data_IF_724596339921
#
_entry.id   IF_724596339921
#
_cell.length_a   1.000
_cell.length_b   1.000
_cell.length_c   1.000
_cell.angle_alpha   90.00
_cell.angle_beta   90.00
_cell.angle_gamma   90.00
#
_symmetry.space_group_name_H-M   'P 1'
#
loop_
_entity.id
_entity.type
_entity.pdbx_description
1 polymer ?
#
# COMPACT_ATOMS: atom_id res chain seq x y z
N UNK A 1 32.36 45.05 4.18
CA UNK A 1 32.67 45.03 3.11
C UNK A 1 31.00 44.16 2.55
N UNK A 2 30.31 45.00 2.18
CA UNK A 2 28.53 44.62 1.55
C UNK A 2 28.80 44.19 0.63
N UNK A 3 28.26 42.80 -0.07
CA UNK A 3 27.95 43.05 -1.62
C UNK A 3 26.45 42.73 -1.49
N UNK A 4 25.97 44.15 -2.46
CA UNK A 4 24.68 44.24 -2.40
C UNK A 4 24.05 42.94 -3.79
N UNK A 5 23.52 42.65 -3.58
CA UNK A 5 22.25 41.59 -4.64
C UNK A 5 21.51 42.72 -5.61
N UNK A 6 21.64 42.29 -7.04
CA UNK A 6 20.55 43.34 -8.01
C UNK A 6 19.22 42.65 -7.90
N UNK A 7 18.30 43.99 -7.79
CA UNK A 7 16.88 43.88 -7.98
C UNK A 7 16.25 43.86 -9.27
N UNK A 8 15.68 42.90 -9.19
CA UNK A 8 14.77 42.50 -10.21
C UNK A 8 13.72 43.56 -10.87
N UNK A 9 14.06 44.30 -11.78
CA UNK A 9 12.73 45.38 -12.54
C UNK A 9 12.12 44.86 -13.36
N UNK A 10 10.31 44.70 -13.25
CA UNK A 10 9.91 44.48 -14.27
C UNK A 10 9.05 45.77 -15.41
N UNK A 11 9.66 46.31 -16.03
CA UNK A 11 8.66 47.06 -16.95
C UNK A 11 9.44 47.35 -17.73
N UNK A 12 8.96 46.96 -19.35
CA UNK A 12 8.60 47.65 -20.70
C UNK A 12 7.95 46.77 -21.95
N UNK A 13 7.02 46.98 -22.38
CA UNK A 13 6.56 47.40 -23.97
C UNK A 13 6.18 46.29 -24.12
N UNK A 14 4.74 46.24 -24.47
CA UNK A 14 3.94 45.50 -25.31
C UNK A 14 3.99 45.68 -27.50
N UNK A 15 3.86 45.10 -27.55
CA UNK A 15 3.56 45.10 -29.02
C UNK A 15 2.11 44.11 -29.27
N UNK A 16 1.13 44.57 -29.64
CA UNK A 16 -0.09 44.21 -30.19
C UNK A 16 0.34 43.67 -31.31
N UNK A 17 0.25 42.58 -31.83
CA UNK A 17 0.09 41.85 -33.12
C UNK A 17 -1.83 41.93 -33.74
N UNK A 18 -2.09 42.45 -34.63
CA UNK A 18 -3.74 42.37 -34.91
C UNK A 18 -3.65 40.79 -35.89
N UNK A 19 -4.25 40.14 -35.62
CA UNK A 19 -5.23 39.19 -36.58
C UNK A 19 -5.82 39.68 -38.07
N UNK A 20 -5.60 39.21 -38.89
CA UNK A 20 -6.52 39.14 -40.36
C UNK A 20 -7.84 38.52 -40.15
N UNK A 21 -8.80 39.43 -40.83
CA UNK A 21 -10.00 38.75 -41.07
C UNK A 21 -10.29 37.87 -41.27
N UNK A 22 -11.29 36.97 -41.47
CA UNK A 22 -12.15 36.27 -42.52
C UNK A 22 -11.44 34.39 -42.41
N UNK A 23 -12.32 33.67 -41.87
CA UNK A 23 -12.42 32.06 -41.73
C UNK A 23 -13.71 31.77 -40.77
N UNK A 24 -15.02 31.91 -41.41
CA UNK A 24 -15.88 31.43 -40.69
C UNK A 24 -15.63 29.47 -41.10
N UNK A 25 -15.79 28.60 -40.24
CA UNK A 25 -15.53 27.24 -40.32
C UNK A 25 -16.83 26.75 -39.18
N UNK A 26 -17.95 26.67 -39.57
CA UNK A 26 -19.23 25.68 -38.62
C UNK A 26 -18.54 24.10 -39.05
N UNK A 27 -17.82 23.85 -38.23
CA UNK A 27 -17.73 22.98 -36.97
C UNK A 27 -18.30 22.20 -35.66
N UNK A 28 -19.04 21.34 -36.40
CA UNK A 28 -19.97 20.81 -35.39
C UNK A 28 -19.43 20.14 -33.78
N UNK A 29 -20.37 20.92 -32.94
CA UNK A 29 -20.00 20.02 -31.42
C UNK A 29 -19.93 18.96 -31.21
N UNK A 30 -20.58 17.94 -31.93
CA UNK A 30 -20.13 16.57 -32.06
C UNK A 30 -18.58 15.67 -31.93
N UNK A 31 -17.59 16.56 -32.48
CA UNK A 31 -16.34 15.73 -32.32
C UNK A 31 -15.04 15.87 -31.26
N UNK A 32 -15.40 16.91 -30.78
CA UNK A 32 -14.50 17.76 -29.81
C UNK A 32 -14.54 16.19 -28.29
N UNK A 33 -15.92 15.71 -28.16
CA UNK A 33 -15.93 14.85 -27.10
C UNK A 33 -14.66 13.22 -27.04
N UNK A 34 -15.25 12.99 -28.33
CA UNK A 34 -14.67 11.87 -28.71
C UNK A 34 -12.53 11.97 -28.73
N UNK A 35 -12.35 12.73 -29.09
CA UNK A 35 -10.60 13.08 -29.17
C UNK A 35 -10.54 13.45 -27.79
N UNK A 36 -11.12 14.26 -26.70
CA UNK A 36 -10.77 14.63 -25.44
C UNK A 36 -10.88 13.02 -24.84
N UNK A 37 -11.63 12.92 -24.81
CA UNK A 37 -11.66 10.95 -24.34
C UNK A 37 -10.70 9.51 -24.59
N UNK A 38 -9.90 9.92 -26.41
CA UNK A 38 -9.01 9.01 -26.58
C UNK A 38 -7.72 9.59 -25.73
N UNK A 39 -7.65 11.32 -25.46
CA UNK A 39 -6.20 11.39 -25.42
C UNK A 39 -6.17 11.20 -23.70
N UNK A 40 -6.48 11.08 -22.66
CA UNK A 40 -7.35 10.32 -21.58
C UNK A 40 -6.35 9.51 -21.33
N UNK A 41 -7.18 8.46 -22.50
CA UNK A 41 -6.60 6.88 -22.67
C UNK A 41 -5.65 6.35 -22.86
N UNK A 42 -4.61 7.46 -23.49
CA UNK A 42 -3.35 7.50 -23.91
C UNK A 42 -2.23 7.93 -22.91
N UNK A 43 -2.39 8.98 -22.24
CA UNK A 43 -1.98 9.18 -21.45
C UNK A 43 -1.94 9.63 -19.90
N UNK A 44 -3.26 9.10 -19.76
CA UNK A 44 -3.65 8.42 -18.52
C UNK A 44 -2.90 6.85 -17.70
N UNK A 45 -2.00 6.92 -17.26
CA UNK A 45 -1.36 5.43 -16.55
C UNK A 45 -2.38 5.09 -15.83
N UNK A 46 -2.64 3.90 -15.34
CA UNK A 46 -3.63 3.38 -14.55
C UNK A 46 -3.25 4.24 -13.05
N UNK A 47 -4.69 5.20 -12.89
CA UNK A 47 -4.97 5.55 -11.36
C UNK A 47 -4.67 4.53 -10.50
N UNK A 48 -3.51 4.25 -10.05
CA UNK A 48 -3.29 3.52 -9.05
C UNK A 48 -4.00 3.67 -7.52
N UNK A 49 -4.52 2.88 -7.36
CA UNK A 49 -5.91 2.76 -5.90
C UNK A 49 -5.66 1.53 -5.50
N UNK A 50 -5.03 1.58 -4.16
CA UNK A 50 -4.70 0.79 -3.24
C UNK A 50 -6.46 0.01 -3.79
N UNK A 51 -6.17 -1.55 -3.13
CA UNK A 51 -7.46 -2.29 -3.59
C UNK A 51 -8.08 -2.62 -2.17
N UNK A 52 -9.03 -2.55 -2.16
CA UNK A 52 -10.37 -2.18 -0.79
C UNK A 52 -11.47 -3.02 -0.62
N UNK A 53 -11.93 -3.51 0.54
CA UNK A 53 -12.67 -4.15 0.96
C UNK A 53 -13.74 -4.61 -0.63
N UNK A 54 -13.90 -6.17 -0.60
CA UNK A 54 -15.07 -6.63 -1.69
C UNK A 54 -14.21 -6.85 -3.16
N UNK A 55 -12.97 -7.02 -3.21
CA UNK A 55 -12.23 -7.29 -4.18
C UNK A 55 -11.07 -8.48 -3.82
N UNK A 56 -11.29 -9.44 -5.44
CA UNK A 56 -10.40 -10.50 -5.38
C UNK A 56 -8.98 -9.44 -4.80
N UNK A 57 -8.09 -10.33 -4.32
CA UNK A 57 -6.90 -10.53 -4.20
C UNK A 57 -5.91 -11.31 -5.11
N UNK A 58 -5.32 -10.05 -6.13
CA UNK A 58 -4.36 -10.76 -7.02
C UNK A 58 -3.54 -12.01 -6.59
N UNK A 59 -3.54 -13.30 -7.07
CA UNK A 59 -2.27 -14.06 -6.83
C UNK A 59 -1.30 -13.55 -7.12
N UNK A 60 -0.08 -14.53 -5.84
CA UNK A 60 0.86 -14.18 -6.05
C UNK A 60 1.91 -15.43 -5.34
N UNK A 61 3.00 -15.38 -5.64
CA UNK A 61 4.47 -16.07 -5.31
C UNK A 61 5.71 -15.72 -4.97
N UNK A 62 6.22 -15.35 -4.28
CA UNK A 62 7.16 -14.35 -3.28
C UNK A 62 8.34 -15.40 -2.86
N UNK A 63 9.70 -14.84 -3.17
CA UNK A 63 10.25 -15.75 -2.23
C UNK A 63 10.72 -15.36 -0.53
N UNK A 64 11.09 -15.90 0.56
CA UNK A 64 10.47 -15.97 1.33
C UNK A 64 12.12 -15.77 1.98
N UNK A 65 12.27 -14.89 3.06
CA UNK A 65 13.12 -14.31 3.62
C UNK A 65 14.19 -15.83 4.53
N UNK A 66 13.41 -16.68 4.66
CA UNK A 66 13.71 -17.90 5.45
C UNK A 66 12.55 -19.17 4.66
N UNK A 67 13.19 -20.70 4.20
CA UNK A 67 12.43 -21.58 3.99
C UNK A 67 12.01 -21.01 2.41
N UNK A 68 11.07 -21.81 2.20
CA UNK A 68 10.06 -22.06 0.82
C UNK A 68 9.77 -21.01 0.52
N UNK A 69 9.34 -20.84 -1.08
CA UNK A 69 8.66 -19.49 -1.65
C UNK A 69 7.15 -19.74 -1.12
N UNK A 70 6.85 -18.55 -1.05
CA UNK A 70 5.66 -18.41 -0.30
C UNK A 70 4.17 -18.59 -1.58
N UNK A 71 3.08 -18.95 -1.85
CA UNK A 71 1.99 -19.03 -2.29
C UNK A 71 0.57 -18.53 -1.81
N UNK A 72 0.13 -17.43 -2.52
CA UNK A 72 -0.86 -17.10 -2.02
C UNK A 72 -2.25 -17.81 -2.06
N UNK A 73 -2.15 -18.59 -2.93
CA UNK A 73 -3.41 -19.82 -3.33
C UNK A 73 -3.15 -21.46 -1.72
N UNK A 74 -1.91 -21.36 -2.48
CA UNK A 74 -1.20 -22.75 -1.17
C UNK A 74 -1.95 -22.01 0.25
N UNK A 75 -1.58 -20.99 0.47
CA UNK A 75 -2.04 -21.04 1.69
C UNK A 75 -3.18 -20.51 2.53
N UNK A 76 -4.16 -19.69 1.35
CA UNK A 76 -5.24 -19.78 1.47
C UNK A 76 -5.73 -21.13 1.53
N UNK A 77 -5.44 -22.08 1.07
CA UNK A 77 -5.97 -23.49 1.08
C UNK A 77 -6.29 -23.53 2.49
N UNK A 78 -4.91 -23.39 3.24
CA UNK A 78 -5.24 -23.67 4.76
C UNK A 78 -6.17 -22.68 5.51
N UNK A 79 -6.58 -21.15 5.04
CA UNK A 79 -7.11 -20.19 5.76
C UNK A 79 -6.59 -19.06 5.51
N UNK A 80 -7.80 -17.83 5.71
CA UNK A 80 -7.29 -17.03 5.76
C UNK A 80 -6.00 -16.40 5.81
N UNK A 81 -5.74 -15.20 4.90
CA UNK A 81 -4.17 -14.69 4.86
C UNK A 81 -4.06 -13.26 5.24
N UNK A 82 -3.08 -12.74 6.30
CA UNK A 82 -2.91 -11.25 6.49
C UNK A 82 -1.68 -11.07 6.18
N UNK A 83 -1.67 -10.37 4.61
CA UNK A 83 -0.69 -9.55 3.87
C UNK A 83 -0.19 -8.19 4.53
N UNK A 84 0.80 -7.77 5.06
CA UNK A 84 1.44 -6.57 5.47
C UNK A 84 2.34 -6.76 4.50
N UNK A 85 2.20 -5.11 3.82
CA UNK A 85 3.44 -4.88 2.54
C UNK A 85 4.27 -3.68 3.42
N UNK A 86 5.31 -3.68 2.79
CA UNK A 86 6.33 -2.48 3.91
C UNK A 86 7.77 -2.25 3.52
N UNK A 87 7.73 -0.90 4.09
CA UNK A 87 9.45 -0.60 3.67
C UNK A 87 10.24 -0.43 5.27
N UNK A 88 11.25 -0.62 5.17
CA UNK A 88 12.00 -0.47 6.28
C UNK A 88 12.33 0.82 6.90
N UNK A 89 12.33 1.88 5.98
CA UNK A 89 12.74 3.11 6.15
C UNK A 89 11.07 4.22 6.88
N UNK A 90 10.01 3.24 6.54
CA UNK A 90 8.99 3.46 6.64
C UNK A 90 8.29 3.61 8.65
N UNK A 91 8.35 4.93 9.08
CA UNK A 91 8.17 5.08 10.13
C UNK A 91 6.96 3.88 11.07
N UNK A 92 5.89 4.04 10.30
CA UNK A 92 4.51 3.94 10.14
C UNK A 92 4.40 2.36 9.82
N UNK A 93 5.54 1.75 8.97
CA UNK A 93 5.75 0.40 9.26
C UNK A 93 6.26 -0.17 10.54
N UNK A 94 7.49 0.92 11.09
CA UNK A 94 8.08 0.34 12.30
C UNK A 94 7.35 0.36 13.57
N UNK A 95 6.14 1.48 13.51
CA UNK A 95 4.86 1.74 14.47
C UNK A 95 3.90 0.25 14.61
N UNK A 96 3.41 -0.12 12.99
CA UNK A 96 2.25 -1.16 13.17
C UNK A 96 3.40 -2.86 13.45
N UNK A 97 4.26 -3.04 13.28
CA UNK A 97 5.04 -4.34 13.03
C UNK A 97 4.92 -4.82 14.53
N UNK A 98 5.30 -4.34 15.62
CA UNK A 98 4.92 -5.01 16.99
C UNK A 98 3.62 -5.30 17.42
N UNK A 99 2.48 -4.87 16.87
CA UNK A 99 1.09 -5.06 16.66
C UNK A 99 0.69 -6.49 15.36
N UNK A 100 0.95 -6.56 14.96
CA UNK A 100 1.08 -7.75 13.45
C UNK A 100 1.70 -8.66 14.06
N UNK A 101 2.96 -8.66 15.15
CA UNK A 101 3.54 -9.41 15.67
C UNK A 101 2.85 -10.54 17.01
N UNK A 102 2.28 -9.73 17.73
CA UNK A 102 1.02 -9.74 18.58
C UNK A 102 0.37 -10.60 18.13
N UNK A 103 -0.34 -10.69 17.15
CA UNK A 103 -1.61 -11.38 16.05
C UNK A 103 -0.95 -11.97 15.93
N UNK A 104 0.46 -12.76 14.99
CA UNK A 104 1.02 -13.36 15.04
C UNK A 104 0.97 -14.46 15.88
N UNK A 105 1.64 -14.43 17.03
CA UNK A 105 2.13 -14.63 18.23
C UNK A 105 0.92 -15.29 18.63
N UNK A 106 -0.61 -14.96 18.97
CA UNK A 106 -1.88 -15.01 19.21
C UNK A 106 -2.55 -16.31 18.38
N UNK A 107 -2.17 -16.19 17.13
CA UNK A 107 -3.19 -16.45 16.38
C UNK A 107 -2.54 -17.24 15.16
N UNK A 108 -1.26 -16.99 14.49
CA UNK A 108 -0.56 -17.50 13.48
C UNK A 108 -0.22 -18.69 13.72
N UNK A 109 -0.62 -19.48 12.21
CA UNK A 109 0.06 -20.68 12.08
C UNK A 109 -1.33 -21.75 12.95
N UNK A 110 -2.25 -21.54 12.77
CA UNK A 110 -3.61 -21.99 13.65
C UNK A 110 -4.61 -21.63 12.41
N UNK A 111 -4.73 -21.96 11.03
CA UNK A 111 -5.26 -21.84 10.16
C UNK A 111 -5.39 -20.15 9.90
N UNK A 112 -4.73 -19.60 9.94
CA UNK A 112 -4.67 -17.94 9.71
C UNK A 112 -3.01 -18.45 9.54
N UNK A 113 -2.52 -17.70 8.61
CA UNK A 113 -1.37 -17.12 8.07
C UNK A 113 -1.17 -15.49 7.70
N UNK A 114 0.10 -15.35 8.56
CA UNK A 114 0.06 -13.94 8.24
C UNK A 114 1.89 -13.81 8.20
N UNK A 115 1.30 -12.68 7.02
CA UNK A 115 3.14 -12.85 6.09
C UNK A 115 3.51 -11.14 5.70
N UNK A 116 4.63 -10.67 6.27
CA UNK A 116 5.31 -9.31 5.53
C UNK A 116 5.46 -9.35 4.10
N UNK A 117 5.32 -8.41 3.96
CA UNK A 117 5.78 -8.25 2.04
C UNK A 117 6.87 -7.15 1.94
N UNK A 118 8.09 -7.37 1.72
CA UNK A 118 9.51 -6.01 1.61
C UNK A 118 9.04 -5.72 0.85
N UNK A 119 9.10 -4.41 0.35
CA UNK A 119 9.62 -3.38 -1.02
C UNK A 119 11.48 -3.03 -0.48
N UNK A 120 12.20 -3.94 0.27
CA UNK A 120 13.82 -3.81 0.36
C UNK A 120 14.15 -4.80 -0.32
N UNK A 121 15.41 -4.76 -0.27
CA UNK A 121 16.81 -5.87 -0.55
C UNK A 121 16.49 -6.84 0.80
N UNK A 122 16.59 -8.04 0.48
CA UNK A 122 16.95 -8.99 1.63
C UNK A 122 17.97 -8.33 3.04
N UNK A 123 19.29 -7.79 2.84
CA UNK A 123 19.89 -7.18 3.80
C UNK A 123 19.26 -6.65 4.58
N UNK A 124 18.31 -5.34 3.85
CA UNK A 124 17.51 -4.01 4.68
C UNK A 124 16.53 -4.76 5.17
N UNK A 125 16.20 -5.77 4.90
CA UNK A 125 15.03 -6.83 5.29
C UNK A 125 15.45 -7.60 6.55
N UNK A 126 16.14 -8.13 6.43
CA UNK A 126 17.28 -9.13 7.40
C UNK A 126 17.35 -8.01 8.55
N UNK A 127 17.98 -6.91 8.81
CA UNK A 127 18.07 -5.53 9.71
C UNK A 127 16.96 -5.07 10.69
N UNK A 128 15.76 -5.29 9.76
CA UNK A 128 14.49 -5.30 10.57
C UNK A 128 13.93 -5.70 10.94
N UNK A 129 13.60 -6.96 10.68
CA UNK A 129 12.83 -8.12 11.35
C UNK A 129 13.99 -8.42 12.84
N UNK A 130 15.35 -8.04 12.17
CA UNK A 130 15.88 -8.53 13.57
C UNK A 130 15.78 -7.14 14.69
N UNK A 131 16.12 -5.91 14.39
CA UNK A 131 15.26 -4.59 14.99
C UNK A 131 13.95 -4.81 15.86
N UNK A 132 12.88 -5.53 15.25
CA UNK A 132 11.71 -5.10 15.42
C UNK A 132 10.91 -6.32 16.12
N UNK A 133 12.46 -7.50 16.02
CA UNK A 133 11.75 -8.86 16.29
C UNK A 133 10.33 -9.67 15.70
N UNK A 134 10.42 -9.17 14.56
CA UNK A 134 9.39 -9.63 13.83
C UNK A 134 9.60 -11.48 13.60
N UNK A 135 8.45 -12.01 13.96
CA UNK A 135 8.84 -13.51 14.35
C UNK A 135 7.82 -14.36 13.11
N UNK A 136 6.74 -13.31 12.59
CA UNK A 136 6.16 -14.11 11.13
C UNK A 136 7.16 -13.92 10.21
N UNK A 137 6.93 -14.82 9.07
CA UNK A 137 7.33 -15.11 7.95
C UNK A 137 7.23 -13.75 6.77
N UNK A 138 8.40 -13.40 6.51
CA UNK A 138 8.53 -12.25 5.49
C UNK A 138 9.02 -12.30 4.12
N UNK A 139 8.31 -11.99 3.21
CA UNK A 139 8.52 -12.33 1.68
C UNK A 139 9.20 -11.23 1.11
N UNK A 140 10.05 -11.07 -0.18
CA UNK A 140 10.75 -10.30 -0.73
C UNK A 140 9.76 -9.86 -2.07
N UNK A 141 9.14 -8.86 -2.26
CA UNK A 141 8.84 -7.97 -3.63
C UNK A 141 10.23 -7.69 -4.33
N UNK A 142 9.73 -7.99 -5.92
CA UNK A 142 11.29 -7.32 -6.59
C UNK A 142 11.37 -5.42 -6.35
N UNK A 143 12.68 -5.50 -5.83
CA UNK A 143 13.06 -4.22 -5.22
C UNK A 143 13.13 -3.43 -6.80
N UNK A 144 13.18 -3.71 -8.08
CA UNK A 144 13.06 -2.82 -9.34
C UNK A 144 11.32 -2.97 -9.74
N UNK A 145 10.72 -3.76 -9.86
CA UNK A 145 9.19 -3.56 -10.24
C UNK A 145 8.40 -3.63 -9.59
N UNK A 146 8.49 -4.27 -8.09
CA UNK A 146 7.23 -4.39 -7.58
C UNK A 146 5.84 -4.78 -7.53
N UNK A 147 6.42 -6.05 -8.31
CA UNK A 147 5.20 -6.57 -9.06
C UNK A 147 4.09 -7.22 -8.23
N UNK A 148 3.90 -7.33 -6.73
CA UNK A 148 2.68 -7.62 -6.54
C UNK A 148 2.11 -6.28 -5.44
N UNK A 149 3.21 -5.56 -5.16
CA UNK A 149 2.34 -4.10 -4.87
C UNK A 149 1.80 -3.32 -5.42
N UNK A 150 2.22 -3.51 -6.99
CA UNK A 150 1.68 -3.11 -8.09
C UNK A 150 0.51 -3.77 -8.32
N UNK A 151 0.11 -4.82 -8.44
CA UNK A 151 -0.90 -5.82 -8.70
C UNK A 151 -1.97 -5.48 -7.12
N UNK A 152 -1.49 -5.42 -6.32
CA UNK A 152 -2.59 -4.54 -5.21
C UNK A 152 -2.77 -2.84 -4.95
N UNK A 153 -2.00 -2.26 -6.23
CA UNK A 153 -2.58 -0.97 -6.39
C UNK A 153 -2.02 0.18 -5.36
N UNK A 154 -0.93 -0.40 -4.42
CA UNK A 154 -0.32 0.01 -3.12
C UNK A 154 0.66 1.31 -3.52
N UNK A 155 -0.38 2.86 -2.78
CA UNK A 155 0.10 4.12 -3.10
C UNK A 155 0.89 4.38 -1.59
N UNK A 156 0.68 3.65 -0.61
CA UNK A 156 1.37 4.07 0.65
C UNK A 156 1.90 2.61 1.23
N UNK A 157 2.65 2.71 2.34
CA UNK A 157 3.16 1.49 3.29
C UNK A 157 2.88 2.00 5.10
N UNK A 158 2.37 0.81 5.79
CA UNK A 158 1.99 0.17 5.37
C UNK A 158 0.55 -0.34 4.65
N UNK A 159 0.14 -1.16 4.14
CA UNK A 159 -0.81 -2.07 3.62
C UNK A 159 -1.03 -2.87 4.00
N UNK A 160 -2.12 -3.07 4.45
CA UNK A 160 -2.42 -4.72 5.37
C UNK A 160 -3.42 -4.77 5.30
N UNK A 161 -3.73 -6.03 4.44
CA UNK A 161 -5.01 -6.98 3.90
C UNK A 161 -5.37 -8.35 4.94
N UNK A 162 -6.61 -8.17 5.04
CA UNK A 162 -7.17 -9.57 5.12
C UNK A 162 -8.11 -10.28 4.27
N UNK A 163 -7.23 -11.34 3.71
CA UNK A 163 -7.82 -11.87 2.69
C UNK A 163 -8.35 -13.50 3.01
N UNK A 164 -9.59 -13.44 2.61
CA UNK A 164 -10.60 -14.65 3.34
C UNK A 164 -10.28 -15.72 2.70
N UNK A 165 -9.97 -16.73 2.80
CA UNK A 165 -10.47 -18.02 2.26
C UNK A 165 -10.23 -18.07 0.75
N UNK A 166 -11.96 -17.51 0.50
CA UNK A 166 -12.01 -18.06 -1.10
C UNK A 166 -11.25 -16.56 -1.73
N UNK A 167 -10.34 -15.62 -1.08
CA UNK A 167 -9.56 -14.69 -1.49
C UNK A 167 -9.99 -13.66 -1.90
N UNK A 168 -11.03 -13.32 -1.08
CA UNK A 168 -11.57 -12.19 -0.74
C UNK A 168 -10.65 -11.36 0.09
N UNK A 169 -10.80 -9.98 -0.37
CA UNK A 169 -10.41 -9.03 0.85
C UNK A 169 -11.45 -8.41 1.85
N UNK A 170 -11.27 -8.28 2.84
CA UNK A 170 -12.25 -8.40 3.88
C UNK A 170 -12.24 -6.83 4.56
N UNK A 171 -10.83 -7.00 4.82
CA UNK A 171 -10.33 -5.62 5.54
C UNK A 171 -9.17 -5.23 4.83
N UNK A 172 -8.79 -4.07 4.33
CA UNK A 172 -7.54 -3.61 3.52
C UNK A 172 -7.74 -2.16 4.21
N UNK A 173 -6.51 -2.01 4.98
CA UNK A 173 -5.91 -0.57 5.82
C UNK A 173 -4.89 -0.35 5.07
N UNK A 174 -4.74 1.14 4.76
CA UNK A 174 -3.47 1.52 4.31
C UNK A 174 -3.23 2.99 5.32
N UNK A 175 -2.20 2.48 5.65
CA UNK A 175 -1.11 3.24 6.91
C UNK A 175 -1.81 2.52 8.01
N UNK A 176 -1.54 2.91 9.32
CA UNK A 176 -2.18 2.47 10.52
C UNK A 176 -3.24 2.87 11.15
N UNK A 177 -4.13 2.21 11.03
CA UNK A 177 -5.77 2.57 11.97
C UNK A 177 -5.75 1.51 12.82
N UNK A 178 -6.19 1.88 14.04
CA UNK A 178 -6.67 1.04 15.25
C UNK A 178 -7.53 0.10 15.09
N UNK A 179 -8.40 0.38 14.69
CA UNK A 179 -9.53 0.27 14.02
C UNK A 179 -9.42 -1.10 13.38
N UNK A 180 -8.65 -0.86 11.80
CA UNK A 180 -8.42 -2.32 11.19
C UNK A 180 -7.66 -3.27 11.66
N UNK A 181 -6.88 -2.98 12.64
CA UNK A 181 -6.07 -3.49 13.25
C UNK A 181 -6.72 -4.71 14.29
N UNK A 182 -7.77 -3.65 15.09
CA UNK A 182 -8.92 -4.81 16.16
C UNK A 182 -9.58 -5.52 15.14
N UNK A 183 -10.13 -5.29 14.26
CA UNK A 183 -11.21 -5.83 13.34
C UNK A 183 -10.39 -7.20 12.59
N UNK A 184 -8.71 -6.86 12.45
CA UNK A 184 -7.76 -8.16 11.86
C UNK A 184 -7.75 -9.37 12.87
N UNK A 185 -7.14 -8.56 14.23
CA UNK A 185 -7.15 -9.25 15.16
C UNK A 185 -8.29 -10.05 15.85
N UNK A 186 -9.75 -9.46 15.92
CA UNK A 186 -10.88 -10.19 16.09
C UNK A 186 -11.01 -11.19 14.89
N UNK A 187 -11.17 -11.21 13.50
CA UNK A 187 -11.08 -11.99 12.80
C UNK A 187 -10.35 -13.44 12.46
N UNK A 188 -9.13 -12.96 13.21
CA UNK A 188 -7.95 -13.98 13.37
C UNK A 188 -8.62 -14.84 14.88
N UNK A 189 -9.13 -14.12 15.48
CA UNK A 189 -9.85 -15.10 16.98
C UNK A 189 -11.14 -15.89 16.42
N UNK A 190 -11.99 -15.30 15.63
CA UNK A 190 -13.00 -16.24 15.36
C UNK A 190 -12.61 -17.44 14.37
N UNK A 191 -11.55 -17.06 13.54
CA UNK A 191 -11.07 -17.90 12.65
C UNK A 191 -10.37 -19.42 13.20
N UNK A 192 -9.70 -19.31 14.53
CA UNK A 192 -8.73 -19.90 15.00
C UNK A 192 -9.76 -20.50 16.52
N UNK A 193 -10.95 -19.78 16.56
CA UNK A 193 -11.75 -20.57 17.92
C UNK A 193 -10.62 -20.22 19.56
N UNK A 194 -9.50 -19.08 19.37
CA UNK A 194 -8.36 -19.53 20.50
C UNK A 194 -9.41 -18.57 21.45
N UNK A 195 -8.50 -18.40 22.67
CA UNK A 195 -9.08 -17.63 23.62
C UNK A 195 -8.47 -15.84 23.35
N UNK A 196 -9.11 -14.94 23.56
CA UNK A 196 -8.72 -13.67 23.66
C UNK A 196 -7.62 -13.14 24.10
N UNK A 197 -6.88 -12.87 23.38
CA UNK A 197 -5.59 -12.10 24.17
C UNK A 197 -4.91 -10.68 23.66
N UNK A 198 -4.99 -9.93 24.98
CA UNK A 198 -4.33 -8.77 24.72
C UNK A 198 -3.67 -8.25 23.63
N UNK A 199 -4.30 -7.64 22.58
CA UNK A 199 -3.40 -6.96 21.31
C UNK A 199 -3.09 -5.27 22.08
N UNK A 200 -3.79 -4.36 22.75
CA UNK A 200 -3.12 -3.02 23.22
C UNK A 200 -3.26 -3.50 24.79
N UNK A 201 -1.79 -3.05 25.54
CA UNK A 201 -1.56 -3.02 26.55
C UNK A 201 -2.46 -1.61 27.23
N UNK A 202 -2.99 -1.62 28.45
CA UNK A 202 -3.36 -0.44 28.97
C UNK A 202 -2.18 0.28 29.11
N UNK A 203 -1.02 0.36 29.29
CA UNK A 203 0.13 1.67 29.47
C UNK A 203 0.49 1.98 28.12
N UNK A 204 -0.20 1.37 27.02
CA UNK A 204 0.39 1.58 25.77
C UNK A 204 -0.63 2.99 25.33
N UNK A 205 0.05 4.32 25.19
CA UNK A 205 -0.03 5.12 23.99
C UNK A 205 -0.46 4.98 22.12
N UNK A 206 -1.52 4.16 21.99
CA UNK A 206 -2.04 3.74 20.71
C UNK A 206 -2.49 5.18 20.08
N UNK A 207 -2.18 5.29 19.08
CA UNK A 207 -2.72 6.14 18.06
C UNK A 207 -4.52 5.40 16.92
N UNK A 208 -5.11 6.33 17.07
CA UNK A 208 -6.08 6.09 16.08
C UNK A 208 -5.57 5.89 15.29
N UNK A 209 -4.91 6.58 14.30
CA UNK A 209 -4.71 6.41 12.83
C UNK A 209 -3.08 7.35 12.79
N UNK A 210 -2.81 6.97 11.87
CA UNK A 210 -1.25 7.74 11.29
C UNK A 210 -0.81 7.46 9.55
N UNK A 211 -1.17 8.28 8.92
CA UNK A 211 -1.14 8.27 7.50
C UNK A 211 0.66 7.34 7.11
N UNK A 212 0.40 6.63 6.04
CA UNK A 212 1.81 5.61 6.08
C UNK A 212 2.34 6.23 4.55
#
# INVERSE_FOLDING_TARGET
MGEEQPRWNPSSHGTRQKNPPGCEDHLTSKGQNVAMKWFKNIFGGPNMTTLTAGKKAPDFNLPAMAGKDFSLRDALAGGPVVAAFFKVSCPVCQYAFPFLDRIYKNYGGRNVTLVGISQNDKKDTAAFVKQFNVTFPVLLDDINKFPVSNAYGLTNVPSIFWIAQDGEIEVSSVGWSRKDIEQIAGKALETTGETPQILFRPDEKIADFRAG
#
